data_IF_793705456689
#
_entry.id   IF_793705456689
#
_cell.length_a   1.000
_cell.length_b   1.000
_cell.length_c   1.000
_cell.angle_alpha   90.00
_cell.angle_beta   90.00
_cell.angle_gamma   90.00
#
_symmetry.space_group_name_H-M   'P 1'
#
loop_
_entity.id
_entity.type
_entity.pdbx_description
1 polymer ?
#
# COMPACT_ATOMS: atom_id res chain seq x y z
N UNK A 1 -13.17 -9.77 5.51
CA UNK A 1 -12.85 -9.09 6.84
C UNK A 1 -12.35 -7.61 5.88
N UNK A 2 -12.55 -6.60 6.00
CA UNK A 2 -12.34 -5.86 5.18
C UNK A 2 -10.67 -5.09 5.52
N UNK A 3 -10.06 -4.89 4.82
CA UNK A 3 -8.68 -4.56 5.25
C UNK A 3 -8.44 -3.34 5.91
N UNK A 4 -9.41 -2.48 6.11
CA UNK A 4 -9.52 -1.16 7.03
C UNK A 4 -9.53 -1.21 8.02
N UNK A 5 -10.46 -2.69 8.42
CA UNK A 5 -10.83 -2.75 10.00
C UNK A 5 -9.41 -3.06 10.76
N UNK A 6 -8.34 -3.44 10.51
CA UNK A 6 -7.44 -4.27 11.14
C UNK A 6 -6.50 -2.62 10.93
N UNK A 7 -6.37 -1.88 9.92
CA UNK A 7 -5.76 -0.25 10.15
C UNK A 7 -6.23 0.39 10.91
N UNK A 8 -6.25 0.14 12.14
CA UNK A 8 -7.12 0.84 13.29
C UNK A 8 -5.99 1.72 14.00
N UNK A 9 -6.18 3.57 13.13
CA UNK A 9 -5.08 4.20 13.79
C UNK A 9 -5.39 4.90 15.23
N UNK A 10 -4.66 4.89 15.82
CA UNK A 10 -4.97 5.29 17.51
C UNK A 10 -3.73 6.95 17.88
N UNK A 11 -3.67 7.33 16.47
CA UNK A 11 -2.97 8.86 16.01
C UNK A 11 -3.51 9.63 17.31
N UNK A 12 -5.15 9.95 17.23
CA UNK A 12 -5.87 10.58 17.99
C UNK A 12 -6.29 10.48 19.19
N UNK A 13 -5.38 9.55 19.79
CA UNK A 13 -5.48 9.07 20.92
C UNK A 13 -6.48 7.93 20.26
N UNK A 14 -6.70 6.24 21.17
CA UNK A 14 -7.03 5.43 21.19
C UNK A 14 -8.83 5.47 21.45
N UNK A 15 -9.83 4.25 21.87
CA UNK A 15 -10.97 4.67 22.12
C UNK A 15 -10.68 5.50 23.36
N UNK A 16 -10.20 5.77 24.06
CA UNK A 16 -10.14 6.25 25.94
C UNK A 16 -10.15 7.62 25.71
N UNK A 17 -8.97 8.23 24.94
CA UNK A 17 -8.80 9.63 24.53
C UNK A 17 -10.01 10.24 23.74
N UNK A 18 -10.65 9.12 23.11
CA UNK A 18 -11.86 9.68 22.64
C UNK A 18 -12.89 9.67 23.32
N UNK A 19 -13.14 8.90 24.16
CA UNK A 19 -14.41 9.11 25.44
C UNK A 19 -13.76 10.13 26.04
N UNK A 20 -12.65 10.55 26.37
CA UNK A 20 -12.17 11.35 27.21
C UNK A 20 -12.85 13.17 26.32
N UNK A 21 -12.21 12.97 24.92
CA UNK A 21 -12.63 14.66 24.53
C UNK A 21 -14.04 14.52 24.60
N UNK A 22 -14.98 13.75 24.21
CA UNK A 22 -16.36 13.61 24.43
C UNK A 22 -16.97 14.00 26.10
N UNK A 23 -16.25 13.39 26.75
CA UNK A 23 -16.39 13.50 28.51
C UNK A 23 -16.51 15.04 29.04
N UNK A 24 -15.44 15.40 28.50
CA UNK A 24 -14.42 16.75 29.18
C UNK A 24 -14.38 17.85 28.40
N UNK A 25 -14.22 17.94 26.77
CA UNK A 25 -14.49 18.86 25.84
C UNK A 25 -15.63 18.76 25.20
N UNK A 26 -16.72 18.22 25.79
CA UNK A 26 -17.92 18.18 25.27
C UNK A 26 -17.68 17.83 23.44
N UNK A 27 -17.11 17.10 23.08
CA UNK A 27 -16.62 16.65 21.17
C UNK A 27 -16.80 15.47 21.08
N UNK A 28 -17.87 15.91 19.91
CA UNK A 28 -18.27 14.27 18.87
C UNK A 28 -17.61 14.39 17.45
N UNK A 29 -16.86 13.37 17.35
CA UNK A 29 -16.49 13.28 15.57
C UNK A 29 -17.82 12.65 14.99
N UNK A 30 -17.78 13.72 14.19
CA UNK A 30 -18.57 12.88 12.60
C UNK A 30 -17.82 12.46 11.37
N UNK A 31 -18.06 11.17 10.81
CA UNK A 31 -17.58 10.88 9.21
C UNK A 31 -18.61 12.04 8.35
N UNK A 32 -17.82 12.75 7.41
CA UNK A 32 -19.23 13.66 6.80
C UNK A 32 -18.88 13.44 5.19
N UNK A 33 -17.63 12.76 4.93
CA UNK A 33 -17.43 12.08 3.86
C UNK A 33 -16.47 11.48 3.19
N UNK A 34 -16.28 10.00 2.67
CA UNK A 34 -15.45 9.04 2.55
C UNK A 34 -15.45 9.47 0.86
N UNK A 35 -14.32 9.65 0.35
CA UNK A 35 -13.64 9.80 -0.88
C UNK A 35 -12.80 8.66 -1.23
N UNK A 36 -12.26 8.78 -2.02
CA UNK A 36 -11.56 7.44 -3.02
C UNK A 36 -11.14 5.84 -2.04
N UNK A 37 -12.24 5.77 -1.76
CA UNK A 37 -12.61 4.30 -1.24
C UNK A 37 -11.96 2.98 -2.32
N UNK A 38 -10.51 3.02 -2.86
CA UNK A 38 -10.70 2.09 -4.18
C UNK A 38 -9.59 1.06 -3.46
N UNK A 39 -9.96 -0.34 -3.84
CA UNK A 39 -9.03 -1.19 -3.80
C UNK A 39 -8.01 -1.58 -4.73
N UNK A 40 -6.64 -1.67 -4.80
CA UNK A 40 -6.46 -1.79 -6.22
C UNK A 40 -6.10 -3.38 -5.95
N UNK A 41 -6.75 -4.11 -5.84
CA UNK A 41 -6.78 -5.84 -6.26
C UNK A 41 -6.39 -6.16 -7.60
N UNK A 42 -5.20 -5.63 -8.26
CA UNK A 42 -5.45 -5.57 -9.77
C UNK A 42 -6.18 -6.71 -10.41
N UNK A 43 -7.07 -6.45 -11.46
CA UNK A 43 -7.67 -7.49 -12.31
C UNK A 43 -6.83 -8.42 -12.96
N UNK A 44 -5.49 -8.57 -12.84
CA UNK A 44 -4.84 -9.50 -13.44
C UNK A 44 -4.90 -10.88 -13.78
N UNK A 45 -5.95 -11.58 -13.14
CA UNK A 45 -6.57 -12.43 -13.01
C UNK A 45 -7.87 -12.71 -14.15
N UNK A 46 -8.60 -11.84 -15.01
CA UNK A 46 -9.33 -12.26 -15.70
C UNK A 46 -8.75 -12.10 -17.30
N UNK A 47 -7.25 -11.42 -17.89
CA UNK A 47 -6.70 -12.12 -18.73
C UNK A 47 -5.90 -13.46 -19.25
N UNK A 48 -6.21 -14.49 -18.17
CA UNK A 48 -5.81 -15.56 -18.46
C UNK A 48 -6.92 -16.56 -18.25
N UNK A 49 -8.09 -16.11 -18.37
CA UNK A 49 -9.34 -17.41 -18.12
C UNK A 49 -9.88 -17.55 -19.37
N UNK A 50 -9.72 -16.82 -20.67
CA UNK A 50 -10.52 -16.38 -22.22
C UNK A 50 -10.07 -17.38 -23.21
N UNK A 51 -9.02 -18.03 -23.32
CA UNK A 51 -8.53 -18.81 -24.68
C UNK A 51 -8.41 -20.11 -24.54
N UNK A 52 -9.50 -20.42 -24.37
CA UNK A 52 -10.34 -21.92 -24.60
C UNK A 52 -11.33 -21.89 -25.30
N UNK A 53 -11.02 -22.03 -27.20
CA UNK A 53 -11.90 -23.07 -28.05
C UNK A 53 -13.14 -21.68 -28.71
N UNK A 54 -12.27 -21.31 -29.88
CA UNK A 54 -12.88 -21.72 -31.11
C UNK A 54 -11.69 -22.49 -32.14
N UNK A 55 -11.58 -23.00 -32.63
CA UNK A 55 -10.79 -23.57 -33.83
C UNK A 55 -10.85 -22.88 -34.99
N UNK A 56 -9.99 -22.14 -35.04
CA UNK A 56 -9.69 -21.58 -36.56
C UNK A 56 -7.96 -21.80 -37.11
N UNK A 57 -7.57 -22.91 -37.18
CA UNK A 57 -5.82 -22.83 -37.51
C UNK A 57 -5.53 -21.65 -38.69
N UNK A 58 -5.38 -20.55 -38.19
CA UNK A 58 -4.58 -19.83 -39.24
C UNK A 58 -3.10 -19.61 -38.16
N UNK A 59 -2.14 -19.87 -39.10
CA UNK A 59 -0.27 -19.98 -38.70
C UNK A 59 0.00 -18.78 -38.46
N UNK A 60 -0.43 -17.98 -37.40
CA UNK A 60 0.52 -16.83 -36.88
C UNK A 60 1.48 -17.25 -36.22
N UNK A 61 2.86 -16.96 -36.39
CA UNK A 61 4.04 -17.21 -35.62
C UNK A 61 3.81 -16.31 -34.10
N UNK A 62 3.53 -16.51 -32.82
CA UNK A 62 3.31 -16.86 -31.41
C UNK A 62 3.95 -16.75 -30.80
N UNK A 63 5.51 -16.32 -30.79
CA UNK A 63 6.48 -16.41 -30.07
C UNK A 63 6.01 -15.20 -28.95
N UNK A 64 5.33 -14.02 -28.46
CA UNK A 64 5.05 -13.80 -27.77
C UNK A 64 3.89 -13.57 -26.84
N UNK A 65 3.17 -14.78 -27.09
CA UNK A 65 2.64 -15.65 -25.31
C UNK A 65 3.35 -15.12 -24.08
N UNK A 66 3.42 -14.60 -23.24
CA UNK A 66 4.06 -14.02 -22.13
C UNK A 66 3.89 -15.51 -21.36
N UNK A 67 5.00 -16.09 -21.24
CA UNK A 67 5.56 -17.73 -20.11
C UNK A 67 4.26 -17.31 -18.84
N UNK A 68 3.89 -18.68 -18.87
CA UNK A 68 2.77 -18.79 -17.83
C UNK A 68 3.38 -18.47 -16.62
N UNK A 69 2.84 -17.19 -15.99
CA UNK A 69 3.06 -16.97 -14.35
C UNK A 69 2.87 -18.34 -13.26
N UNK A 70 4.24 -18.23 -12.80
CA UNK A 70 4.30 -19.68 -12.14
C UNK A 70 3.36 -19.69 -10.81
N UNK A 71 2.46 -20.47 -10.24
CA UNK A 71 1.74 -20.17 -8.81
C UNK A 71 2.48 -19.27 -7.53
N UNK A 72 3.74 -19.77 -7.74
CA UNK A 72 4.48 -19.22 -7.28
C UNK A 72 5.00 -17.20 -7.21
N UNK A 73 4.52 -17.05 -8.39
CA UNK A 73 4.56 -15.47 -8.65
C UNK A 73 3.41 -15.31 -7.86
N UNK A 74 2.50 -15.33 -8.31
CA UNK A 74 1.28 -15.26 -8.35
C UNK A 74 0.98 -14.82 -6.45
N UNK A 75 1.99 -15.84 -5.73
CA UNK A 75 1.40 -15.68 -3.97
C UNK A 75 2.42 -14.70 -3.65
N UNK A 76 3.61 -14.09 -4.36
CA UNK A 76 4.05 -13.29 -4.26
C UNK A 76 3.59 -11.30 -4.45
N UNK A 77 3.04 -11.78 -5.46
CA UNK A 77 1.98 -10.18 -6.22
C UNK A 77 1.07 -10.08 -5.28
N UNK A 78 0.19 -11.09 -4.99
CA UNK A 78 -0.95 -10.59 -4.28
C UNK A 78 -1.31 -10.48 -2.49
N UNK A 79 -2.06 -9.84 -2.24
CA UNK A 79 -2.42 -9.60 -0.82
C UNK A 79 -2.48 -11.39 0.21
N UNK A 80 -1.53 -11.81 0.41
CA UNK A 80 -2.12 -13.23 0.79
C UNK A 80 -2.29 -13.16 2.86
N UNK A 81 -3.08 -14.04 3.48
CA UNK A 81 -3.47 -13.67 4.56
C UNK A 81 -1.33 -14.34 5.23
N UNK A 82 -1.18 -13.54 6.50
CA UNK A 82 0.16 -13.23 7.22
C UNK A 82 1.23 -12.31 6.36
N UNK A 83 0.64 -11.89 5.43
CA UNK A 83 1.89 -10.79 4.66
C UNK A 83 1.25 -9.41 5.67
N UNK A 84 2.39 -8.71 5.62
CA UNK A 84 2.73 -7.15 6.35
C UNK A 84 1.99 -6.64 5.42
N UNK A 85 1.38 -5.25 6.09
CA UNK A 85 1.05 -4.61 5.27
C UNK A 85 1.36 -2.64 5.82
N UNK A 86 1.76 -1.83 5.25
CA UNK A 86 2.38 -0.79 5.62
C UNK A 86 0.93 0.01 5.95
N UNK A 87 0.67 0.51 7.04
CA UNK A 87 -0.72 1.95 7.08
C UNK A 87 -0.02 3.03 7.18
N UNK A 88 -0.19 3.60 6.10
CA UNK A 88 0.56 5.20 6.21
C UNK A 88 -0.91 5.95 6.07
N UNK A 89 -1.23 6.86 7.03
CA UNK A 89 -2.05 7.95 7.45
C UNK A 89 -1.33 9.49 7.36
N UNK A 90 -2.56 10.72 7.18
CA UNK A 90 -1.44 11.58 7.02
C UNK A 90 -3.48 12.46 7.56
N UNK A 91 -2.96 13.43 7.80
CA UNK A 91 -3.95 14.44 8.45
C UNK A 91 -3.82 15.72 7.98
N UNK A 92 -4.98 16.38 7.42
CA UNK A 92 -5.19 17.55 7.17
C UNK A 92 -6.03 18.43 7.68
N UNK A 93 -5.87 19.39 8.78
CA UNK A 93 -6.42 20.55 9.02
C UNK A 93 -7.28 20.96 8.42
N UNK A 94 -8.51 21.76 8.19
CA UNK A 94 -9.14 22.63 7.21
C UNK A 94 -10.01 23.23 8.27
N UNK A 95 -10.68 24.51 7.14
CA UNK A 95 -11.72 25.42 8.09
C UNK A 95 -11.07 25.88 9.94
N UNK A 96 -9.79 25.86 9.86
CA UNK A 96 -9.60 26.45 10.93
C UNK A 96 -9.43 25.32 12.00
N UNK A 97 -9.35 24.33 11.88
CA UNK A 97 -9.22 22.82 12.80
C UNK A 97 -10.64 22.59 13.16
N UNK A 98 -11.76 22.91 12.32
CA UNK A 98 -13.47 22.47 12.03
C UNK A 98 -13.30 21.10 11.61
N UNK A 99 -12.22 20.80 10.58
CA UNK A 99 -12.58 19.49 9.87
C UNK A 99 -11.14 18.95 9.64
N UNK A 100 -11.53 17.62 10.11
CA UNK A 100 -9.60 17.15 9.44
C UNK A 100 -10.02 15.97 8.43
N UNK A 101 -9.09 16.33 7.47
CA UNK A 101 -9.28 15.24 6.36
C UNK A 101 -8.47 13.88 6.36
N UNK A 102 -8.35 12.63 6.91
CA UNK A 102 -7.90 11.57 7.35
C UNK A 102 -7.25 11.04 5.43
N UNK A 103 -5.97 10.80 4.89
CA UNK A 103 -5.90 10.40 3.92
C UNK A 103 -5.26 9.17 4.51
N UNK A 104 -5.65 7.84 3.87
CA UNK A 104 -5.45 6.57 4.37
C UNK A 104 -4.68 5.69 3.15
N UNK A 105 -3.49 5.31 3.34
CA UNK A 105 -2.85 4.42 2.29
C UNK A 105 -2.61 2.97 2.80
N UNK A 106 -2.78 2.14 2.20
CA UNK A 106 -2.44 0.72 2.54
C UNK A 106 -1.21 0.11 1.57
N UNK A 107 -0.32 0.38 1.92
CA UNK A 107 0.98 -0.48 1.04
C UNK A 107 1.47 -2.10 1.40
N UNK A 108 1.82 -2.68 0.18
CA UNK A 108 2.63 -3.54 0.74
C UNK A 108 4.19 -3.92 0.12
N UNK A 109 5.04 -4.20 0.35
CA UNK A 109 6.39 -4.24 0.07
C UNK A 109 5.95 -5.84 -1.03
N UNK A 110 6.75 -5.35 -2.26
CA UNK A 110 7.04 -6.42 -3.11
C UNK A 110 8.33 -6.34 -3.73
N UNK A 111 8.46 -8.44 -3.79
CA UNK A 111 9.80 -8.39 -3.60
C UNK A 111 10.39 -8.62 -5.09
N UNK A 112 11.25 -7.37 -6.05
CA UNK A 112 12.07 -7.82 -7.13
C UNK A 112 12.47 -9.23 -7.60
N UNK A 113 11.06 -10.20 -8.02
CA UNK A 113 12.19 -11.13 -9.13
C UNK A 113 12.73 -10.33 -10.02
N UNK A 114 14.03 -9.94 -9.70
CA UNK A 114 15.27 -10.31 -10.51
C UNK A 114 15.05 -11.53 -11.58
N UNK A 115 14.76 -11.81 -12.76
CA UNK A 115 15.07 -12.94 -13.02
C UNK A 115 16.31 -13.02 -13.00
N UNK A 116 16.12 -14.29 -12.52
CA UNK A 116 17.59 -15.17 -12.54
C UNK A 116 18.08 -15.60 -13.64
N UNK A 117 17.75 -15.21 -14.87
CA UNK A 117 18.41 -15.74 -16.44
C UNK A 117 19.16 -14.38 -16.82
N UNK A 118 19.69 -13.37 -16.24
CA UNK A 118 20.67 -12.60 -16.43
C UNK A 118 21.96 -13.11 -16.26
N UNK A 119 22.59 -14.38 -15.70
CA UNK A 119 23.75 -15.03 -15.83
C UNK A 119 24.00 -15.24 -16.55
N UNK A 120 23.33 -15.96 -17.60
CA UNK A 120 23.70 -16.90 -18.54
C UNK A 120 24.96 -16.70 -20.35
N UNK A 121 24.79 -15.19 -20.03
CA UNK A 121 25.96 -14.58 -20.87
C UNK A 121 27.28 -14.34 -20.31
N UNK A 122 27.29 -14.26 -19.83
CA UNK A 122 29.09 -14.69 -18.46
C UNK A 122 29.81 -15.83 -19.24
N UNK A 123 29.84 -15.88 -20.59
CA UNK A 123 30.64 -17.21 -21.32
C UNK A 123 32.08 -16.51 -21.73
N UNK A 124 32.68 -16.88 -20.73
CA UNK A 124 34.45 -17.30 -21.15
C UNK A 124 35.04 -16.51 -21.99
N UNK A 125 36.17 -15.07 -21.41
CA UNK A 125 37.47 -14.98 -22.09
C UNK A 125 37.88 -15.71 -20.87
N UNK A 126 39.04 -16.53 -21.43
CA UNK A 126 39.72 -17.24 -21.18
C UNK A 126 41.01 -16.18 -21.13
N UNK A 127 41.73 -16.07 -20.41
CA UNK A 127 43.38 -15.08 -20.07
C UNK A 127 43.45 -14.39 -18.91
N UNK A 128 44.04 -15.05 -17.89
CA UNK A 128 45.79 -14.59 -17.56
C UNK A 128 45.47 -13.70 -16.03
N UNK A 129 46.00 -14.26 -15.28
CA UNK A 129 46.70 -14.39 -14.13
C UNK A 129 46.64 -12.68 -13.47
N UNK A 130 46.22 -12.39 -12.74
CA UNK A 130 46.41 -11.80 -11.22
C UNK A 130 45.61 -11.73 -9.71
N UNK A 131 45.83 -12.38 -8.58
CA UNK A 131 45.10 -12.42 -7.86
C UNK A 131 45.53 -11.39 -6.72
N UNK A 132 44.53 -10.02 -7.05
CA UNK A 132 44.97 -8.79 -6.05
C UNK A 132 43.11 -8.99 -4.99
N UNK A 133 43.45 -9.72 -3.73
CA UNK A 133 42.19 -9.73 -3.11
C UNK A 133 41.55 -8.70 -2.41
N UNK A 134 41.71 -7.50 -2.84
CA UNK A 134 40.84 -5.95 -2.32
C UNK A 134 39.11 -5.82 -3.16
N UNK A 135 38.67 -6.70 -3.11
CA UNK A 135 37.21 -6.81 -4.09
C UNK A 135 35.51 -7.22 -3.76
N UNK A 136 36.06 -7.85 -2.09
CA UNK A 136 34.67 -8.40 -1.61
C UNK A 136 33.68 -7.57 -1.09
N UNK A 137 34.12 -6.49 -0.89
CA UNK A 137 33.42 -5.82 -0.34
C UNK A 137 32.38 -4.76 -1.37
N UNK A 138 32.39 -4.18 -2.44
CA UNK A 138 31.68 -3.77 -3.67
C UNK A 138 30.43 -3.97 -3.66
N UNK A 139 29.64 -5.13 -3.32
CA UNK A 139 28.74 -5.42 -4.39
C UNK A 139 27.19 -5.67 -3.15
N UNK A 140 26.92 -5.23 -1.79
CA UNK A 140 25.76 -5.25 -1.86
C UNK A 140 24.53 -4.42 -2.46
N UNK A 141 24.74 -4.60 -3.47
CA UNK A 141 23.46 -3.91 -4.22
C UNK A 141 22.24 -4.38 -3.65
N UNK A 142 21.78 -2.83 -2.47
CA UNK A 142 20.55 -3.14 -1.91
C UNK A 142 19.56 -3.31 -3.07
N UNK A 143 18.95 -4.51 -2.15
CA UNK A 143 17.88 -5.34 -3.18
C UNK A 143 16.69 -3.97 -2.82
N UNK A 144 15.83 -3.50 -4.28
CA UNK A 144 15.14 -2.60 -4.52
C UNK A 144 13.86 -2.71 -4.23
N UNK A 145 13.47 -2.90 -3.09
CA UNK A 145 12.02 -3.45 -2.73
C UNK A 145 11.04 -2.29 -3.32
N UNK A 146 10.33 -2.56 -3.85
CA UNK A 146 8.99 -1.94 -4.81
C UNK A 146 8.06 -2.18 -3.53
N UNK A 147 7.43 -1.03 -3.93
CA UNK A 147 5.88 -0.59 -2.70
C UNK A 147 4.18 -1.05 -3.55
N UNK A 148 3.87 -1.88 -3.63
CA UNK A 148 2.16 -1.48 -4.25
C UNK A 148 1.12 -1.20 -3.29
N UNK A 149 0.74 -0.23 -3.65
CA UNK A 149 -0.63 0.11 -3.34
C UNK A 149 -1.99 -0.58 -3.05
N UNK A 150 -2.39 -1.44 -2.24
CA UNK A 150 -3.26 -2.07 -2.32
C UNK A 150 -4.30 -1.29 -2.01
N UNK A 151 -4.65 -0.68 -0.74
CA UNK A 151 -5.88 0.57 -1.18
C UNK A 151 -5.53 2.13 -0.68
N UNK A 152 -6.87 2.52 -0.99
CA UNK A 152 -6.39 4.19 -0.36
C UNK A 152 -7.95 4.37 -0.07
N UNK A 153 -8.00 5.39 1.02
CA UNK A 153 -9.48 6.52 1.16
C UNK A 153 -9.06 7.54 2.27
N UNK A 154 -10.35 8.38 1.50
CA UNK A 154 -10.06 9.83 2.16
C UNK A 154 -11.19 10.09 3.08
N UNK A 155 -10.58 10.27 4.14
CA UNK A 155 -12.03 10.29 5.47
C UNK A 155 -12.25 11.60 6.22
N UNK A 156 -12.87 12.63 5.37
CA UNK A 156 -13.64 13.74 6.05
C UNK A 156 -14.27 13.71 7.48
N UNK A 157 -13.70 14.04 8.52
CA UNK A 157 -14.08 14.04 9.62
C UNK A 157 -14.71 15.31 10.35
N UNK A 158 -15.77 16.01 10.98
CA UNK A 158 -16.09 17.58 11.40
C UNK A 158 -15.94 16.87 12.84
N UNK A 159 -15.72 17.64 13.85
CA UNK A 159 -15.56 17.89 14.91
C UNK A 159 -17.26 18.68 15.44
N UNK A 160 -17.93 18.15 16.10
CA UNK A 160 -19.20 19.10 16.56
C UNK A 160 -19.02 19.16 18.01
N UNK A 161 -19.65 19.99 19.00
CA UNK A 161 -19.94 20.28 20.13
C UNK A 161 -20.88 19.26 20.65
N UNK A 162 -21.14 18.62 21.69
CA UNK A 162 -21.57 17.00 21.86
C UNK A 162 -23.57 17.54 22.35
N UNK A 163 -22.94 19.06 22.92
CA UNK A 163 -24.58 19.66 23.49
C UNK A 163 -25.39 19.93 22.59
N UNK A 164 -24.64 21.15 21.64
CA UNK A 164 -25.29 21.57 20.82
C UNK A 164 -25.28 21.03 18.57
N UNK A 165 -24.56 20.17 18.47
CA UNK A 165 -24.37 19.66 17.88
C UNK A 165 -23.65 20.59 16.33
N UNK A 166 -23.24 21.82 17.26
CA UNK A 166 -22.88 22.99 16.37
C UNK A 166 -21.39 22.58 15.56
N UNK A 167 -20.74 22.84 14.78
CA UNK A 167 -19.36 22.73 14.31
C UNK A 167 -18.33 23.10 15.59
N UNK A 168 -17.62 23.26 15.44
CA UNK A 168 -16.70 23.34 16.76
C UNK A 168 -15.10 23.23 16.18
N UNK A 169 -14.19 24.13 16.75
CA UNK A 169 -12.45 24.31 16.35
C UNK A 169 -12.29 22.94 17.59
N UNK A 170 -10.94 22.07 17.22
CA UNK A 170 -10.58 21.41 17.81
C UNK A 170 -9.64 22.13 18.69
N UNK A 171 -9.83 21.61 20.32
CA UNK A 171 -8.55 21.59 21.35
C UNK A 171 -7.41 21.57 20.52
N UNK A 172 -6.39 22.80 20.44
CA UNK A 172 -4.82 23.25 20.64
C UNK A 172 -3.79 21.94 20.67
N UNK A 173 -4.62 21.39 22.40
CA UNK A 173 -3.35 19.99 22.22
C UNK A 173 -3.33 18.80 21.16
N UNK A 174 -4.76 18.76 20.42
CA UNK A 174 -4.76 17.75 19.20
C UNK A 174 -4.28 18.55 17.90
N UNK A 175 -4.72 20.05 17.87
CA UNK A 175 -4.08 20.29 16.25
C UNK A 175 -2.29 20.34 16.39
N UNK A 176 -1.68 20.46 17.98
CA UNK A 176 -0.21 20.12 17.90
C UNK A 176 0.53 18.64 17.39
N UNK A 177 -0.98 17.68 17.92
CA UNK A 177 -0.40 16.10 17.64
C UNK A 177 -1.01 15.88 15.95
N UNK A 178 -1.64 16.89 15.25
CA UNK A 178 -2.29 16.21 13.63
C UNK A 178 -0.93 17.20 12.69
N UNK A 179 -0.30 18.20 13.49
CA UNK A 179 0.50 19.24 12.33
C UNK A 179 2.17 18.51 12.80
#
# INVERSE_FOLDING_TARGET
MNFFERSRSTHLGGPEMLRKLQDEDDLVWVVTNVQDGTLFLDSLVLLNGNSNNNNNADEYDDDNIPEKFTMKEFQLLYPTPGREVIVQTSYIPKRRGMIIECNHRLWMDVDHYSDSNSTRNEILDDGGDKYDEKTADRKRRKKKTMRRLLAQATVTIMALKGSTRRPTKLPQHLMDRIL
#
